data_IF_465938531661
#
_entry.id   IF_465938531661
#
_cell.length_a   1.000
_cell.length_b   1.000
_cell.length_c   1.000
_cell.angle_alpha   90.00
_cell.angle_beta   90.00
_cell.angle_gamma   90.00
#
_symmetry.space_group_name_H-M   'P 1'
#
loop_
_entity.id
_entity.type
_entity.pdbx_description
1 polymer ?
#
# COMPACT_ATOMS: atom_id res chain seq x y z
N UNK A 1 -2.47 46.26 0.92
CA UNK A 1 -1.06 46.20 1.60
C UNK A 1 -1.26 44.55 2.29
N UNK A 2 -2.33 43.86 1.90
CA UNK A 2 -2.81 42.97 1.86
C UNK A 2 -2.75 41.61 1.26
N UNK A 3 -2.53 41.80 0.02
CA UNK A 3 -2.32 40.74 -0.67
C UNK A 3 -1.05 39.98 -0.84
N UNK A 4 -0.02 40.12 -0.14
CA UNK A 4 1.27 39.55 -0.40
C UNK A 4 1.88 38.38 0.92
N UNK A 5 0.85 38.49 1.69
CA UNK A 5 0.80 37.32 2.65
C UNK A 5 0.25 35.77 2.52
N UNK A 6 -0.12 36.20 1.62
CA UNK A 6 -1.20 34.74 0.99
C UNK A 6 -0.43 33.57 0.30
N UNK A 7 0.52 33.70 -0.25
CA UNK A 7 2.16 33.13 -0.80
C UNK A 7 2.93 32.77 -0.05
N UNK A 8 2.90 32.74 1.26
CA UNK A 8 3.82 32.33 2.39
C UNK A 8 3.23 30.70 2.51
N UNK A 9 2.02 30.72 2.96
CA UNK A 9 1.09 29.61 3.44
C UNK A 9 1.34 28.02 2.65
N UNK A 10 1.44 28.56 0.82
CA UNK A 10 1.75 27.06 0.34
C UNK A 10 2.74 26.68 0.01
N UNK A 11 3.88 26.94 0.61
CA UNK A 11 4.67 26.00 0.83
C UNK A 11 5.29 25.39 1.43
N UNK A 12 4.46 25.19 2.83
CA UNK A 12 4.20 24.92 4.01
C UNK A 12 3.35 23.22 4.25
N UNK A 13 2.81 22.64 2.91
CA UNK A 13 2.21 21.82 2.64
C UNK A 13 3.06 20.53 2.09
N UNK A 14 4.44 20.80 1.98
CA UNK A 14 5.20 19.59 1.79
C UNK A 14 5.47 18.78 2.39
N UNK A 15 4.69 18.67 3.67
CA UNK A 15 5.17 17.58 4.52
C UNK A 15 4.21 16.02 4.48
N UNK A 16 4.62 15.61 2.88
CA UNK A 16 3.91 14.44 3.02
C UNK A 16 5.16 13.74 3.61
N UNK A 17 5.23 13.19 4.85
CA UNK A 17 6.15 12.62 5.73
C UNK A 17 6.01 11.14 5.17
N UNK A 18 6.22 10.59 4.15
CA UNK A 18 6.29 9.78 3.76
C UNK A 18 7.53 8.69 4.31
N UNK A 19 6.83 8.01 5.40
CA UNK A 19 7.65 7.53 5.99
C UNK A 19 7.76 6.00 5.04
N UNK A 20 9.16 6.03 5.05
CA UNK A 20 9.30 4.92 3.66
C UNK A 20 9.73 3.60 3.75
N UNK A 21 8.60 2.71 4.26
CA UNK A 21 8.63 1.50 3.88
C UNK A 21 9.06 1.31 2.52
N UNK A 22 9.68 1.06 1.87
CA UNK A 22 10.75 0.51 0.35
C UNK A 22 9.72 -0.24 0.08
N UNK A 23 7.99 -0.25 -0.54
CA UNK A 23 7.65 -1.52 -1.31
C UNK A 23 8.18 -1.53 -2.48
N UNK A 24 9.72 -1.24 -2.68
CA UNK A 24 10.05 -1.82 -4.07
C UNK A 24 11.24 -2.81 -3.99
N UNK A 25 11.73 -3.28 -2.81
CA UNK A 25 12.70 -4.41 -2.56
C UNK A 25 12.49 -5.40 -2.63
N UNK A 26 13.02 -5.88 -3.94
CA UNK A 26 12.26 -7.41 -4.29
C UNK A 26 12.37 -8.58 -3.46
N UNK A 27 11.78 -8.19 -1.76
CA UNK A 27 11.78 -9.16 -0.77
C UNK A 27 10.74 -10.20 -0.83
N UNK A 28 11.13 -11.63 -0.38
CA UNK A 28 10.17 -12.82 -0.03
C UNK A 28 9.47 -12.11 0.94
N UNK A 29 8.35 -11.89 1.34
CA UNK A 29 7.30 -12.11 1.98
C UNK A 29 6.72 -13.65 2.85
N UNK A 30 6.68 -14.39 1.45
CA UNK A 30 6.39 -16.36 1.80
C UNK A 30 7.45 -16.83 1.51
N UNK A 31 8.25 -17.40 1.99
CA UNK A 31 9.01 -18.45 1.63
C UNK A 31 9.01 -20.37 1.43
N UNK A 32 7.80 -20.29 1.77
CA UNK A 32 6.75 -21.53 1.96
C UNK A 32 6.36 -21.66 0.17
N UNK A 33 6.18 -20.38 -0.13
CA UNK A 33 5.58 -20.37 -1.92
C UNK A 33 6.07 -19.41 -2.62
N UNK A 34 7.74 -18.80 -2.12
CA UNK A 34 8.31 -18.25 -2.72
C UNK A 34 7.59 -17.19 -3.53
N UNK A 35 7.09 -16.41 -2.93
CA UNK A 35 6.52 -15.12 -3.13
C UNK A 35 6.50 -13.93 -2.86
N UNK A 36 6.93 -12.97 -3.12
CA UNK A 36 7.50 -11.33 -3.56
C UNK A 36 6.81 -10.58 -2.57
N UNK A 37 7.06 -9.21 -2.82
CA UNK A 37 6.35 -8.34 -2.22
C UNK A 37 5.31 -7.76 -3.04
N UNK A 38 5.97 -7.39 -4.43
CA UNK A 38 5.43 -7.00 -5.74
C UNK A 38 4.62 -7.87 -5.87
N UNK A 39 4.76 -9.03 -6.29
CA UNK A 39 3.67 -10.42 -6.31
C UNK A 39 2.54 -10.46 -5.64
N UNK A 40 2.78 -10.17 -4.39
CA UNK A 40 1.48 -9.81 -3.02
C UNK A 40 0.81 -8.45 -3.33
N UNK A 41 1.73 -7.18 -3.97
CA UNK A 41 0.99 -6.06 -4.03
C UNK A 41 0.75 -6.11 -5.10
N UNK A 42 0.85 -6.57 -6.53
CA UNK A 42 0.25 -7.33 -7.67
C UNK A 42 -1.37 -7.57 -7.82
N UNK A 43 -1.23 -8.87 -7.21
CA UNK A 43 -2.41 -9.88 -6.52
C UNK A 43 -3.07 -9.02 -5.71
N UNK A 44 -2.67 -8.28 -5.02
CA UNK A 44 -3.79 -7.53 -3.40
C UNK A 44 -4.47 -6.03 -4.61
N UNK A 45 -3.90 -5.90 -5.89
CA UNK A 45 -4.73 -4.97 -6.83
C UNK A 45 -6.16 -5.36 -6.69
N UNK A 46 -7.05 -4.69 -6.13
CA UNK A 46 -8.24 -4.56 -6.33
C UNK A 46 -9.51 -3.89 -5.18
N UNK A 47 -10.60 -3.85 -5.27
CA UNK A 47 -11.81 -3.52 -4.21
C UNK A 47 -11.57 -4.69 -3.17
N UNK A 48 -11.70 -4.70 -2.02
CA UNK A 48 -12.07 -5.52 -1.17
C UNK A 48 -11.72 -6.71 -1.24
N UNK A 49 -10.06 -6.51 -1.68
CA UNK A 49 -9.90 -7.76 -1.44
C UNK A 49 -9.64 -8.49 -0.14
N UNK A 50 -9.70 -9.67 -0.19
CA UNK A 50 -9.03 -10.93 1.66
C UNK A 50 -7.45 -11.35 0.99
N UNK A 51 -6.44 -11.81 2.52
CA UNK A 51 -5.76 -12.76 1.85
C UNK A 51 -5.70 -13.75 1.32
N UNK A 52 -6.64 -14.22 0.94
CA UNK A 52 -6.97 -15.69 0.45
C UNK A 52 -7.13 -15.09 -0.81
N UNK A 53 -8.08 -14.45 -1.15
CA UNK A 53 -8.12 -14.01 -2.62
C UNK A 53 -6.68 -13.76 -3.23
N UNK A 54 -5.56 -13.18 -2.44
CA UNK A 54 -4.51 -13.06 -2.78
C UNK A 54 -3.79 -14.32 -3.16
N UNK A 55 -3.58 -15.38 -2.07
CA UNK A 55 -3.19 -16.01 -2.38
C UNK A 55 -3.89 -17.01 -3.55
N UNK A 56 -4.79 -17.13 -3.87
CA UNK A 56 -5.57 -17.25 -4.74
C UNK A 56 -5.49 -17.03 -6.09
N UNK A 57 -5.27 -15.56 -6.26
CA UNK A 57 -4.45 -14.91 -7.30
C UNK A 57 -3.91 -15.48 -8.01
N UNK A 58 -2.23 -15.80 -6.78
CA UNK A 58 -1.08 -16.08 -6.95
C UNK A 58 -1.04 -17.83 -7.55
N UNK A 59 -2.63 -18.39 -7.55
CA UNK A 59 -2.31 -19.37 -7.49
C UNK A 59 -1.92 -20.39 -6.80
N UNK A 60 -1.44 -20.31 -5.70
CA UNK A 60 -0.62 -20.77 -4.15
C UNK A 60 -1.75 -20.95 -3.13
N UNK A 61 -1.80 -21.65 -2.01
CA UNK A 61 -2.11 -21.64 -0.80
C UNK A 61 -1.03 -21.41 0.65
N UNK A 62 -2.12 -20.73 1.55
CA UNK A 62 -0.66 -20.65 2.36
C UNK A 62 -0.67 -22.14 2.99
N UNK A 63 0.99 -22.50 3.34
CA UNK A 63 1.32 -23.78 3.59
C UNK A 63 1.81 -23.26 5.80
N UNK A 64 2.46 -22.56 5.95
CA UNK A 64 3.03 -22.39 7.15
C UNK A 64 1.89 -21.31 8.04
N UNK A 65 1.15 -20.32 7.18
CA UNK A 65 0.34 -19.34 7.61
C UNK A 65 1.15 -18.11 8.12
N UNK A 66 2.62 -18.20 8.30
CA UNK A 66 3.44 -17.38 8.83
C UNK A 66 3.67 -15.86 8.19
N UNK A 67 3.40 -15.61 6.91
CA UNK A 67 3.31 -14.32 6.05
C UNK A 67 1.90 -13.64 6.20
N UNK A 68 0.75 -14.59 6.77
CA UNK A 68 -0.50 -13.94 6.74
C UNK A 68 -0.44 -12.38 7.11
N UNK A 69 -0.21 -12.24 8.86
CA UNK A 69 -0.28 -11.03 9.09
C UNK A 69 0.44 -9.66 7.84
N UNK A 70 1.64 -10.13 7.56
CA UNK A 70 2.35 -9.58 6.65
C UNK A 70 1.70 -9.21 5.75
N UNK A 71 0.82 -10.14 4.60
CA UNK A 71 0.04 -9.87 3.23
C UNK A 71 -1.20 -8.87 4.08
N UNK A 72 -1.94 -9.37 4.83
CA UNK A 72 -3.18 -8.57 6.08
C UNK A 72 -2.51 -7.08 5.73
N UNK A 73 -1.81 -6.48 5.93
CA UNK A 73 -1.25 -5.28 6.79
C UNK A 73 -0.93 -4.58 5.13
N UNK A 74 -0.42 -5.67 3.93
CA UNK A 74 -0.31 -5.20 2.54
C UNK A 74 -1.44 -4.65 2.05
N UNK A 75 -2.45 -5.89 1.98
CA UNK A 75 -3.81 -5.09 1.51
C UNK A 75 -4.44 -3.73 2.70
N UNK A 76 -4.10 -3.62 3.77
CA UNK A 76 -4.87 -2.57 4.31
C UNK A 76 -3.90 -1.12 3.49
N UNK A 77 -2.67 -1.49 3.29
CA UNK A 77 -1.96 -0.45 3.05
C UNK A 77 -2.24 0.14 1.90
N UNK A 78 -2.51 -0.98 0.93
CA UNK A 78 -3.39 -0.51 -0.43
C UNK A 78 -4.87 -0.08 -0.65
N UNK A 79 -5.50 -0.73 0.49
CA UNK A 79 -6.67 0.22 0.65
C UNK A 79 -6.40 1.70 0.95
N UNK A 80 -5.69 1.89 1.77
CA UNK A 80 -5.73 3.00 2.30
C UNK A 80 -4.96 4.00 1.53
N UNK A 81 -3.77 3.68 0.65
CA UNK A 81 -3.07 3.96 -0.60
C UNK A 81 -4.47 4.91 -1.37
N UNK A 82 -5.55 3.95 -1.59
CA UNK A 82 -6.65 4.52 -2.95
C UNK A 82 -7.47 4.77 -2.28
N UNK A 83 -7.88 5.19 -1.33
CA UNK A 83 -8.70 6.46 -0.51
C UNK A 83 -8.38 7.63 -0.44
N UNK A 84 -7.06 7.20 0.05
CA UNK A 84 -6.31 8.70 0.21
C UNK A 84 -6.34 9.51 -1.28
N UNK A 85 -6.05 8.99 -2.30
CA UNK A 85 -6.16 9.36 -3.39
C UNK A 85 -7.48 9.64 -3.93
N UNK A 86 -8.42 9.23 -3.52
CA UNK A 86 -10.00 9.55 -3.92
C UNK A 86 -10.24 11.02 -3.05
N UNK A 87 -9.98 11.54 -1.68
CA UNK A 87 -10.25 12.25 -1.05
C UNK A 87 -9.25 13.45 -1.53
N UNK A 88 -8.08 13.20 -2.30
CA UNK A 88 -7.69 14.54 -2.64
C UNK A 88 -7.87 15.16 -4.27
N UNK A 89 -9.08 13.82 -4.70
CA UNK A 89 -9.68 14.54 -6.05
C UNK A 89 -10.97 15.00 -5.98
N UNK A 90 -11.40 14.93 -4.18
CA UNK A 90 -12.33 15.70 -4.69
C UNK A 90 -12.60 17.12 -3.82
N UNK A 91 -11.77 17.54 -3.64
CA UNK A 91 -11.19 19.17 -3.26
C UNK A 91 -11.00 20.29 -4.40
#
# INVERSE_FOLDING_TARGET
MTIIINWINVLSISGLSASGREFGRNMYVCICNALRDKELAEAASGDQISVHDVFRKCGTRPKCGKCVPDVAELIEQNRNASSNLSAIAAE
#
